data_IF_449382492138
#
_entry.id   IF_449382492138
#
_cell.length_a   1.000
_cell.length_b   1.000
_cell.length_c   1.000
_cell.angle_alpha   90.00
_cell.angle_beta   90.00
_cell.angle_gamma   90.00
#
_symmetry.space_group_name_H-M   'P 1'
#
loop_
_entity.id
_entity.type
_entity.pdbx_description
1 polymer ?
#
# COMPACT_ATOMS: atom_id res chain seq x y z
N UNK A 1 14.56 3.25 -29.84
CA UNK A 1 15.52 2.71 -29.24
C UNK A 1 16.58 3.49 -28.11
N UNK A 2 17.40 4.30 -28.15
CA UNK A 2 18.38 4.91 -27.85
C UNK A 2 17.91 5.96 -26.70
N UNK A 3 16.58 6.13 -26.16
CA UNK A 3 16.30 6.78 -25.35
C UNK A 3 15.81 5.74 -24.06
N UNK A 4 15.11 4.62 -24.16
CA UNK A 4 15.08 3.72 -23.47
C UNK A 4 16.25 2.86 -23.09
N UNK A 5 17.20 2.41 -23.99
CA UNK A 5 18.28 2.60 -22.87
C UNK A 5 19.38 3.22 -22.43
N UNK A 6 19.32 4.53 -22.26
CA UNK A 6 19.65 5.49 -21.52
C UNK A 6 18.97 5.34 -20.24
N UNK A 7 17.83 4.97 -20.44
CA UNK A 7 17.04 5.31 -18.61
C UNK A 7 17.66 4.09 -18.23
N UNK A 8 17.43 2.66 -18.73
CA UNK A 8 17.85 1.37 -17.82
C UNK A 8 18.96 1.46 -17.63
N UNK A 9 20.46 2.05 -18.75
CA UNK A 9 21.90 2.15 -18.19
C UNK A 9 21.67 3.38 -17.31
N UNK A 10 20.99 4.13 -16.92
CA UNK A 10 20.97 5.36 -15.88
C UNK A 10 20.76 4.56 -14.93
N UNK A 11 19.67 3.91 -14.58
CA UNK A 11 18.80 3.58 -13.27
C UNK A 11 19.98 2.06 -12.61
N UNK A 12 20.70 1.71 -13.71
CA UNK A 12 21.48 0.50 -13.27
C UNK A 12 22.90 0.99 -12.58
N UNK A 13 23.50 2.04 -12.98
CA UNK A 13 24.60 3.23 -12.24
C UNK A 13 23.54 3.71 -11.12
N UNK A 14 22.76 4.01 -11.13
CA UNK A 14 21.93 4.59 -9.68
C UNK A 14 22.82 4.28 -8.49
N UNK A 15 23.09 4.82 -7.61
CA UNK A 15 23.69 4.46 -6.38
C UNK A 15 22.34 4.28 -5.39
N UNK A 16 22.67 4.05 -4.23
CA UNK A 16 21.54 3.94 -3.31
C UNK A 16 20.89 5.34 -3.01
N UNK A 17 19.74 5.62 -2.59
CA UNK A 17 19.35 6.51 -2.14
C UNK A 17 18.69 6.77 -0.94
N UNK A 18 19.22 8.00 -0.66
CA UNK A 18 19.10 8.23 0.89
C UNK A 18 18.08 7.92 1.46
N UNK A 19 16.84 8.08 0.89
CA UNK A 19 15.38 7.30 1.56
C UNK A 19 15.12 5.82 1.56
N UNK A 20 16.00 5.11 0.93
CA UNK A 20 16.01 3.43 0.82
C UNK A 20 16.44 2.72 2.24
N UNK A 21 15.77 1.82 2.54
CA UNK A 21 15.78 0.77 3.58
C UNK A 21 18.22 0.46 3.80
N UNK A 22 18.33 0.63 2.29
CA UNK A 22 20.02 -0.14 2.11
C UNK A 22 20.55 1.55 2.33
N UNK A 23 20.23 2.55 2.49
CA UNK A 23 21.26 3.30 3.19
C UNK A 23 21.28 3.42 4.43
N UNK A 24 19.93 2.84 4.96
CA UNK A 24 20.05 2.58 6.51
C UNK A 24 21.69 1.60 6.73
N UNK A 25 21.28 0.92 6.25
CA UNK A 25 21.67 -0.53 6.45
C UNK A 25 23.40 -0.26 5.95
N UNK A 26 24.02 0.65 4.97
CA UNK A 26 24.97 1.09 4.92
C UNK A 26 26.03 1.84 5.71
N UNK A 27 24.95 2.48 6.27
CA UNK A 27 25.47 3.73 7.18
C UNK A 27 26.03 3.34 8.48
N UNK A 28 25.13 1.70 8.94
CA UNK A 28 24.88 1.64 10.43
C UNK A 28 26.52 0.09 10.41
N UNK A 29 26.15 -0.68 9.14
CA UNK A 29 26.77 -2.00 9.11
C UNK A 29 28.02 -2.06 7.77
N UNK A 30 28.04 -0.91 7.50
CA UNK A 30 29.08 -0.71 6.50
C UNK A 30 28.99 -2.02 4.83
N UNK A 31 27.80 -2.59 4.72
CA UNK A 31 27.47 -3.51 3.91
C UNK A 31 26.68 -2.86 3.04
N UNK A 32 26.77 -3.54 1.55
CA UNK A 32 25.83 -3.56 0.29
C UNK A 32 25.93 -5.14 -0.09
N UNK A 33 24.46 -5.65 -0.78
CA UNK A 33 24.75 -6.18 -1.39
C UNK A 33 25.68 -6.60 -2.69
N UNK A 34 26.33 -7.52 -2.73
CA UNK A 34 27.27 -7.86 -4.17
C UNK A 34 26.00 -8.36 -5.39
N UNK A 35 26.33 -7.27 -6.28
CA UNK A 35 25.33 -7.61 -7.54
C UNK A 35 23.61 -6.55 -6.67
N UNK A 36 23.92 -6.07 -5.80
CA UNK A 36 22.26 -5.04 -5.65
C UNK A 36 21.10 -5.06 -6.53
N UNK A 37 21.46 -4.37 -7.70
CA UNK A 37 20.00 -4.33 -8.60
C UNK A 37 19.74 -5.98 -8.89
N UNK A 38 20.54 -7.34 -8.43
CA UNK A 38 19.61 -8.51 -8.84
C UNK A 38 19.06 -8.63 -8.07
N UNK A 39 19.68 -8.44 -6.56
CA UNK A 39 19.21 -8.99 -4.71
C UNK A 39 18.01 -7.92 -5.23
N UNK A 40 17.94 -6.84 -5.14
CA UNK A 40 16.60 -6.10 -5.38
C UNK A 40 15.53 -6.42 -5.90
N UNK A 41 16.12 -6.65 -7.23
CA UNK A 41 14.71 -7.15 -8.40
C UNK A 41 14.11 -8.53 -7.46
N UNK A 42 14.96 -9.18 -6.90
CA UNK A 42 14.50 -10.57 -6.78
C UNK A 42 13.43 -10.65 -5.27
N UNK A 43 14.39 -9.73 -4.60
CA UNK A 43 13.27 -9.16 -3.33
C UNK A 43 12.09 -8.65 -3.65
N UNK A 44 12.06 -7.61 -4.38
CA UNK A 44 10.75 -7.03 -5.38
C UNK A 44 9.91 -8.05 -5.48
N UNK A 45 10.50 -9.11 -6.94
CA UNK A 45 9.40 -9.70 -7.02
C UNK A 45 8.75 -11.07 -6.34
N UNK A 46 9.98 -11.62 -5.22
CA UNK A 46 9.34 -12.37 -4.22
C UNK A 46 8.30 -11.56 -2.79
N UNK A 47 8.65 -10.25 -2.92
CA UNK A 47 7.43 -9.75 -2.13
C UNK A 47 6.29 -9.43 -2.73
N UNK A 48 6.38 -9.05 -3.78
CA UNK A 48 5.06 -8.94 -5.32
C UNK A 48 4.69 -10.82 -5.02
N UNK A 49 5.50 -11.61 -5.26
CA UNK A 49 4.52 -13.23 -5.18
C UNK A 49 3.90 -13.35 -4.08
N UNK A 50 4.50 -13.03 -2.64
CA UNK A 50 4.32 -12.76 -1.64
C UNK A 50 2.60 -12.15 -1.57
N UNK A 51 2.46 -10.81 -2.30
CA UNK A 51 1.23 -10.39 -2.03
C UNK A 51 0.23 -11.03 -3.05
N UNK A 52 0.73 -12.12 -4.07
CA UNK A 52 -0.29 -12.24 -4.92
C UNK A 52 -0.34 -13.31 -3.96
N UNK A 53 0.43 -14.22 -3.73
CA UNK A 53 -0.51 -15.72 -2.85
C UNK A 53 -1.18 -15.20 -1.84
N UNK A 54 -1.50 -13.86 -0.79
CA UNK A 54 -2.21 -13.18 0.25
C UNK A 54 -3.24 -13.74 -0.23
N UNK A 55 -3.59 -13.05 -1.46
CA UNK A 55 -4.87 -13.02 -2.58
C UNK A 55 -5.48 -14.17 -2.63
N UNK A 56 -4.71 -15.03 -2.99
CA UNK A 56 -5.01 -16.86 -3.67
C UNK A 56 -5.19 -17.28 -2.08
N UNK A 57 -4.58 -17.20 -0.96
CA UNK A 57 -5.30 -17.69 0.34
C UNK A 57 -6.42 -16.94 1.17
N UNK A 58 -6.42 -15.91 1.12
CA UNK A 58 -7.23 -14.93 1.65
C UNK A 58 -8.55 -15.66 1.68
N UNK A 59 -9.56 -15.40 2.70
CA UNK A 59 -10.51 -16.56 3.26
C UNK A 59 -11.92 -15.57 2.60
N UNK A 60 -11.58 -14.38 2.17
CA UNK A 60 -12.39 -13.59 1.15
C UNK A 60 -12.11 -12.65 -0.22
N UNK A 61 -12.47 -12.36 -0.89
CA UNK A 61 -11.65 -11.87 -1.88
C UNK A 61 -11.27 -10.50 -1.80
N UNK A 62 -9.82 -10.30 -1.63
CA UNK A 62 -9.34 -8.91 -0.85
C UNK A 62 -9.62 -7.80 -1.99
N UNK A 63 -10.06 -6.71 -1.71
CA UNK A 63 -10.15 -5.33 -2.55
C UNK A 63 -9.21 -4.94 -3.41
N UNK A 64 -9.27 -4.42 -4.68
CA UNK A 64 -8.46 -4.00 -5.70
C UNK A 64 -7.17 -3.00 -4.77
N UNK A 65 -7.89 -2.28 -4.17
CA UNK A 65 -7.19 -1.04 -3.81
C UNK A 65 -6.50 -1.70 -2.51
N UNK A 66 -6.59 -2.67 -1.53
CA UNK A 66 -5.49 -3.20 -0.70
C UNK A 66 -4.47 -4.15 -1.61
N UNK A 67 -4.61 -5.19 -2.29
CA UNK A 67 -3.76 -5.20 -3.28
C UNK A 67 -2.54 -4.58 -4.48
N UNK A 68 -2.97 -3.50 -4.89
CA UNK A 68 -2.36 -2.51 -5.50
C UNK A 68 -1.52 -1.54 -4.33
N UNK A 69 -2.18 -1.19 -2.93
CA UNK A 69 -2.05 -0.42 -2.16
C UNK A 69 -0.35 -1.13 -1.49
N UNK A 70 -0.66 -2.80 -1.14
CA UNK A 70 0.37 -3.89 -0.83
C UNK A 70 1.56 -3.68 -1.78
N UNK A 71 1.17 -3.92 -3.18
CA UNK A 71 2.06 -4.33 -4.20
C UNK A 71 3.28 -2.79 -4.38
N UNK A 72 2.35 -1.83 -4.36
CA UNK A 72 3.25 -0.38 -4.57
C UNK A 72 4.27 -0.27 -3.03
N UNK A 73 3.71 -0.16 -1.79
CA UNK A 73 4.92 -0.46 -1.17
C UNK A 73 5.57 -1.54 -0.49
N UNK A 74 5.42 -2.55 -1.14
CA UNK A 74 6.60 -3.59 -1.15
C UNK A 74 7.72 -3.30 -1.73
N UNK A 75 7.09 -2.22 -2.97
CA UNK A 75 8.05 -1.90 -4.22
C UNK A 75 8.97 -0.53 -3.53
N UNK A 76 8.20 0.24 -2.88
CA UNK A 76 9.01 1.30 -1.89
C UNK A 76 10.08 0.64 -0.89
N UNK A 77 9.33 0.02 0.35
CA UNK A 77 10.10 -0.95 1.12
C UNK A 77 11.21 -1.45 0.38
N UNK A 78 11.40 -2.38 -0.21
CA UNK A 78 12.59 -3.27 -0.79
C UNK A 78 13.68 -2.47 -2.08
N UNK A 79 13.10 -1.31 -2.87
CA UNK A 79 14.02 -0.30 -4.04
C UNK A 79 14.88 0.14 -3.08
N UNK A 80 16.18 0.06 -3.96
CA UNK A 80 17.52 1.13 -3.77
C UNK A 80 17.03 2.48 -3.98
N UNK A 81 15.74 2.75 -4.88
CA UNK A 81 15.74 3.97 -5.42
C UNK A 81 14.63 4.56 -4.22
N UNK A 82 14.53 5.82 -3.58
CA UNK A 82 13.46 5.94 -3.08
C UNK A 82 13.04 7.48 -3.16
N UNK A 83 12.02 8.15 -3.61
CA UNK A 83 11.76 9.50 -3.36
C UNK A 83 10.72 9.38 -2.70
N UNK A 84 10.33 10.87 -1.85
CA UNK A 84 9.47 10.96 -0.94
C UNK A 84 8.29 11.27 -1.49
N UNK A 85 8.46 11.90 -3.06
CA UNK A 85 7.47 11.48 -4.13
C UNK A 85 6.51 10.69 -4.25
N UNK A 86 7.12 9.51 -4.15
CA UNK A 86 6.06 7.73 -4.20
C UNK A 86 5.32 7.49 -2.99
N UNK A 87 5.03 8.55 -1.87
CA UNK A 87 4.12 8.63 -0.97
C UNK A 87 2.70 9.52 -1.74
N UNK A 88 2.73 9.88 -2.92
CA UNK A 88 1.67 10.60 -3.44
C UNK A 88 0.92 9.66 -4.39
N UNK A 89 1.85 8.25 -4.53
CA UNK A 89 0.89 7.61 -5.21
C UNK A 89 0.74 6.65 -3.98
N UNK A 90 0.48 6.15 -3.17
CA UNK A 90 0.62 5.70 -1.41
C UNK A 90 -1.10 6.24 -0.97
N UNK A 91 -0.95 7.84 -0.88
CA UNK A 91 -2.20 8.44 -0.49
C UNK A 91 -3.72 7.92 -0.63
N UNK A 92 -3.58 7.97 -2.15
CA UNK A 92 -4.86 7.55 -2.71
C UNK A 92 -5.59 5.77 -2.15
N UNK A 93 -4.32 5.14 -2.45
CA UNK A 93 -4.47 3.69 -2.65
C UNK A 93 -4.42 3.39 -1.12
N UNK A 94 -3.84 3.96 0.26
CA UNK A 94 -4.23 3.77 1.15
C UNK A 94 -6.03 4.22 2.01
N UNK A 95 -5.95 5.57 1.65
CA UNK A 95 -7.74 5.83 1.97
C UNK A 95 -8.35 4.70 1.15
N UNK A 96 -8.14 4.83 -0.15
CA UNK A 96 -9.34 3.58 -0.73
C UNK A 96 -9.21 2.05 0.03
N UNK A 97 -7.61 1.90 0.58
CA UNK A 97 -7.27 0.62 0.78
C UNK A 97 -7.91 0.24 2.36
N UNK A 98 -7.97 1.26 3.38
CA UNK A 98 -8.46 1.52 4.35
C UNK A 98 -8.59 2.22 5.24
N UNK A 99 -10.12 3.00 5.03
CA UNK A 99 -10.54 4.25 5.27
C UNK A 99 -10.56 4.36 7.12
N UNK A 100 -9.48 4.34 7.45
CA UNK A 100 -9.49 4.43 8.98
C UNK A 100 -8.63 5.78 9.37
N UNK A 101 -9.23 6.93 9.52
CA UNK A 101 -8.67 8.19 9.83
C UNK A 101 -7.45 7.84 10.48
N UNK A 102 -7.47 7.63 11.93
CA UNK A 102 -6.41 6.96 12.85
C UNK A 102 -4.92 6.51 12.29
N UNK A 103 -5.25 5.71 11.44
CA UNK A 103 -3.86 5.03 11.36
C UNK A 103 -3.68 5.62 9.77
N UNK A 104 -3.96 6.34 9.22
CA UNK A 104 -3.86 7.21 8.49
C UNK A 104 -2.67 8.20 8.71
N UNK A 105 -3.74 9.13 9.45
CA UNK A 105 -2.62 10.16 10.39
C UNK A 105 -1.53 9.61 11.15
N UNK A 106 -1.81 8.46 11.79
CA UNK A 106 -0.12 7.92 12.17
C UNK A 106 0.55 7.67 11.38
N UNK A 107 0.29 6.91 9.79
CA UNK A 107 1.73 7.03 8.89
C UNK A 107 1.82 8.43 8.60
N UNK A 108 0.49 9.04 8.13
CA UNK A 108 1.26 10.31 7.43
C UNK A 108 2.40 11.29 8.61
N UNK A 109 2.44 10.94 9.58
CA UNK A 109 2.82 11.42 10.54
C UNK A 109 4.39 11.34 10.63
N UNK A 110 4.38 9.75 10.15
CA UNK A 110 6.38 9.51 9.76
C UNK A 110 6.76 9.91 8.38
N UNK A 111 5.10 10.07 7.68
CA UNK A 111 5.88 10.60 6.14
C UNK A 111 6.35 12.44 5.99
N UNK A 112 5.83 12.82 6.98
CA UNK A 112 6.19 13.92 7.13
C UNK A 112 7.16 14.71 7.66
N UNK A 113 7.25 13.75 8.77
CA UNK A 113 8.86 13.77 9.35
C UNK A 113 9.61 13.73 8.49
N UNK A 114 9.63 12.41 8.04
CA UNK A 114 10.82 11.73 7.28
C UNK A 114 11.05 12.57 5.86
N UNK A 115 9.64 13.28 5.31
CA UNK A 115 9.13 14.55 4.31
C UNK A 115 10.90 15.51 4.80
N UNK A 116 10.50 15.99 6.32
CA UNK A 116 11.04 17.20 6.68
C UNK A 116 12.27 16.88 7.12
N UNK A 117 12.80 15.84 7.36
CA UNK A 117 14.29 15.15 7.40
C UNK A 117 15.07 15.69 6.12
N UNK A 118 14.25 15.21 4.93
CA UNK A 118 15.46 15.07 4.02
C UNK A 118 15.66 16.30 3.34
N UNK A 119 14.79 17.32 3.54
CA UNK A 119 15.49 18.76 3.38
C UNK A 119 16.52 19.04 4.41
N UNK A 120 16.48 19.04 5.53
CA UNK A 120 17.52 19.15 6.74
C UNK A 120 18.62 18.36 6.44
N UNK A 121 18.25 17.27 6.01
CA UNK A 121 19.44 16.55 5.62
C UNK A 121 20.37 16.91 4.66
N UNK A 122 19.41 17.24 3.86
CA UNK A 122 20.01 18.23 2.16
C UNK A 122 20.73 19.51 2.56
N UNK A 123 20.46 20.36 3.60
CA UNK A 123 21.10 21.32 4.19
C UNK A 123 22.53 20.85 5.04
N UNK A 124 22.21 19.39 6.18
CA UNK A 124 23.71 19.28 6.76
C UNK A 124 24.83 19.04 5.82
N UNK A 125 24.40 18.03 4.70
CA UNK A 125 25.06 17.69 3.80
C UNK A 125 26.04 19.25 2.48
N UNK A 126 25.15 20.32 2.22
CA UNK A 126 25.63 21.51 1.88
C UNK A 126 26.44 22.10 2.82
N UNK A 127 26.09 21.79 3.93
CA UNK A 127 26.94 22.67 4.86
C UNK A 127 28.54 23.21 4.92
N UNK A 128 28.86 22.02 4.88
CA UNK A 128 30.59 22.56 4.13
C UNK A 128 30.67 23.69 3.50
N UNK A 129 29.97 23.67 2.65
CA UNK A 129 30.17 25.09 1.34
C UNK A 129 29.39 26.08 2.05
N UNK A 130 28.78 26.28 3.19
CA UNK A 130 27.64 27.34 3.78
C UNK A 130 27.73 27.80 4.84
N UNK A 131 28.98 27.33 5.80
CA UNK A 131 28.96 27.97 6.62
C UNK A 131 28.02 27.41 7.68
N UNK A 132 27.07 26.97 7.71
CA UNK A 132 25.88 26.42 8.09
C UNK A 132 25.71 25.02 8.51
N UNK A 133 25.58 25.14 10.35
CA UNK A 133 25.30 23.65 10.66
C UNK A 133 24.04 23.44 11.36
N UNK A 134 23.00 24.21 11.10
CA UNK A 134 21.84 23.95 11.52
C UNK A 134 21.28 22.92 10.49
N UNK A 135 22.11 21.50 10.04
CA UNK A 135 21.32 20.55 9.18
C UNK A 135 21.21 19.48 10.05
N UNK A 136 20.54 18.27 9.87
CA UNK A 136 20.24 17.02 9.87
C UNK A 136 21.45 16.14 10.24
N UNK A 137 22.27 15.83 11.21
CA UNK A 137 23.14 14.85 11.33
C UNK A 137 22.68 13.06 10.77
N UNK A 138 24.03 12.98 9.87
CA UNK A 138 23.70 11.14 9.46
C UNK A 138 22.68 10.43 10.39
N UNK A 139 23.62 10.13 11.65
CA UNK A 139 22.47 9.18 12.51
C UNK A 139 20.58 10.08 12.96
N UNK A 140 20.59 11.02 12.77
CA UNK A 140 19.40 11.30 12.96
C UNK A 140 18.15 11.29 11.67
N UNK A 141 18.68 11.36 10.63
CA UNK A 141 18.52 10.80 9.13
C UNK A 141 18.20 9.55 9.15
N UNK A 142 18.90 8.73 9.65
CA UNK A 142 19.06 7.12 9.58
C UNK A 142 17.38 6.78 10.25
N UNK A 143 17.49 7.52 11.70
CA UNK A 143 16.56 7.20 11.88
C UNK A 143 14.92 7.79 11.84
N UNK A 144 15.00 8.79 10.72
CA UNK A 144 13.92 9.06 10.02
C UNK A 144 13.81 8.32 9.21
N UNK A 145 14.33 7.57 8.05
CA UNK A 145 14.22 6.82 7.01
C UNK A 145 13.72 5.37 8.16
N UNK A 146 13.72 4.88 9.08
CA UNK A 146 13.68 3.67 10.26
C UNK A 146 12.04 4.45 10.35
N UNK A 147 11.88 5.21 11.02
CA UNK A 147 10.70 6.09 11.39
C UNK A 147 9.28 5.85 9.86
N UNK A 148 9.81 6.18 8.75
CA UNK A 148 8.90 5.85 7.62
C UNK A 148 9.02 4.78 7.26
N UNK A 149 9.87 3.79 7.21
CA UNK A 149 9.58 2.22 7.01
C UNK A 149 8.72 1.80 8.03
N UNK A 150 8.81 2.11 9.27
CA UNK A 150 8.41 1.29 10.36
C UNK A 150 6.77 1.93 9.79
N UNK A 151 6.40 2.91 9.83
CA UNK A 151 5.07 3.46 9.61
C UNK A 151 4.45 2.89 8.26
N UNK A 152 5.33 2.64 7.18
CA UNK A 152 4.67 1.69 6.09
C UNK A 152 4.22 0.83 6.28
N UNK A 153 5.07 -0.25 7.20
CA UNK A 153 5.20 -1.15 7.58
C UNK A 153 3.80 -1.59 8.32
N UNK A 154 3.77 -0.43 9.19
CA UNK A 154 2.64 -0.86 10.31
C UNK A 154 1.00 -0.44 9.43
N UNK A 155 1.14 0.07 8.32
CA UNK A 155 0.01 0.36 7.20
C UNK A 155 -0.27 -0.74 6.60
N UNK A 156 0.93 -1.68 6.12
CA UNK A 156 0.86 -2.57 5.17
C UNK A 156 0.28 -3.96 6.43
N UNK A 157 0.51 -3.96 7.70
CA UNK A 157 0.26 -5.13 8.85
C UNK A 157 -1.15 -4.78 8.39
N UNK A 158 -1.60 -3.68 8.70
CA UNK A 158 -3.36 -3.11 9.34
C UNK A 158 -3.99 -3.44 7.85
N UNK A 159 -3.68 -3.30 6.43
CA UNK A 159 -4.49 -3.95 5.51
C UNK A 159 -4.28 -5.36 5.30
N UNK A 160 -3.15 -6.31 5.57
CA UNK A 160 -3.01 -7.64 5.26
C UNK A 160 -3.96 -8.10 6.78
N UNK A 161 -3.86 -7.64 7.89
CA UNK A 161 -5.04 -8.27 9.07
C UNK A 161 -6.48 -7.48 8.36
N UNK A 162 -7.08 -6.80 7.89
CA UNK A 162 -7.84 -6.72 7.18
C UNK A 162 -8.43 -7.66 5.92
N UNK A 163 -7.85 -8.22 5.22
CA UNK A 163 -7.47 -8.97 4.15
C UNK A 163 -7.71 -10.32 5.25
N UNK A 164 -7.35 -10.51 5.86
CA UNK A 164 -6.88 -12.03 6.51
C UNK A 164 -8.20 -12.25 7.47
N UNK A 165 -9.13 -10.98 8.00
CA UNK A 165 -9.96 -11.25 8.75
C UNK A 165 -10.86 -10.62 8.40
N UNK A 166 -11.95 -10.68 7.25
CA UNK A 166 -12.88 -9.75 6.53
C UNK A 166 -13.79 -9.07 7.32
N UNK A 167 -14.39 -9.46 8.67
CA UNK A 167 -14.45 -8.65 9.88
C UNK A 167 -14.31 -7.51 10.14
N UNK A 168 -13.20 -7.18 9.78
CA UNK A 168 -12.27 -6.13 9.87
C UNK A 168 -12.52 -5.12 8.97
N UNK A 169 -12.50 -5.60 7.75
CA UNK A 169 -12.80 -4.56 6.64
C UNK A 169 -13.97 -3.64 7.08
N UNK A 170 -13.53 -2.49 6.76
CA UNK A 170 -14.49 -1.54 7.64
C UNK A 170 -15.51 -1.12 5.99
N UNK A 171 -14.98 -1.44 5.11
CA UNK A 171 -15.91 -0.74 3.69
C UNK A 171 -16.89 -2.15 3.77
N UNK A 172 -16.85 -3.41 3.88
CA UNK A 172 -17.80 -4.86 4.19
C UNK A 172 -18.02 -4.75 5.23
N UNK A 173 -18.41 -3.75 6.71
CA UNK A 173 -18.53 -3.72 8.27
C UNK A 173 -20.05 -4.00 8.34
N UNK A 174 -20.75 -3.11 6.69
CA UNK A 174 -22.45 -3.20 7.25
C UNK A 174 -22.97 -4.62 6.62
N UNK A 175 -22.21 -5.17 5.93
CA UNK A 175 -22.40 -6.99 5.49
C UNK A 175 -23.64 -6.74 4.18
N UNK A 176 -24.14 -5.46 3.81
CA UNK A 176 -25.10 -5.23 3.14
C UNK A 176 -24.86 -4.80 1.76
N UNK A 177 -23.90 -4.08 1.31
CA UNK A 177 -22.95 -4.18 0.00
C UNK A 177 -21.25 -4.98 -0.24
N UNK A 178 -21.27 -5.40 -1.59
CA UNK A 178 -19.64 -5.63 -1.39
C UNK A 178 -18.54 -4.58 -1.82
N UNK A 179 -17.47 -4.91 -2.65
CA UNK A 179 -16.95 -3.70 -2.89
C UNK A 179 -17.31 -3.02 -3.66
N UNK A 180 -17.45 -1.39 -3.20
CA UNK A 180 -18.10 -0.47 -4.17
C UNK A 180 -17.33 -0.55 -5.58
N UNK A 181 -15.57 -0.46 -5.47
CA UNK A 181 -15.09 -0.52 -6.47
C UNK A 181 -14.73 -2.33 -7.04
N UNK A 182 -15.57 -2.71 -6.88
CA UNK A 182 -15.72 -3.92 -7.30
C UNK A 182 -15.75 -4.11 -8.76
N UNK A 183 -16.87 -2.93 -9.42
CA UNK A 183 -17.24 -3.12 -10.93
C UNK A 183 -17.89 -4.64 -11.01
N UNK A 184 -17.58 -4.94 -11.89
CA UNK A 184 -18.03 -6.45 -12.68
C UNK A 184 -18.08 -7.42 -11.82
N UNK A 185 -16.68 -7.49 -11.29
CA UNK A 185 -16.64 -8.52 -10.28
C UNK A 185 -17.75 -8.39 -9.11
N UNK A 186 -18.86 -7.43 -8.46
CA UNK A 186 -19.36 -7.10 -7.47
C UNK A 186 -20.59 -8.75 -7.41
N UNK A 187 -20.93 -8.42 -6.07
CA UNK A 187 -21.57 -9.93 -5.80
C UNK A 187 -21.30 -11.27 -6.58
N UNK A 188 -20.15 -11.13 -7.26
CA UNK A 188 -19.94 -12.53 -8.04
C UNK A 188 -19.18 -13.36 -6.90
N UNK A 189 -19.21 -15.00 -6.88
CA UNK A 189 -19.07 -15.63 -6.00
C UNK A 189 -17.70 -16.12 -5.95
N UNK A 190 -17.44 -15.99 -4.86
CA UNK A 190 -15.56 -16.06 -4.48
C UNK A 190 -15.40 -17.51 -4.91
N UNK A 191 -14.43 -17.96 -6.12
CA UNK A 191 -14.57 -19.59 -6.32
C UNK A 191 -13.46 -19.80 -5.72
N UNK A 192 -12.27 -19.22 -5.16
CA UNK A 192 -11.21 -19.49 -4.38
C UNK A 192 -11.15 -19.83 -2.72
N UNK A 193 -12.37 -18.85 -2.08
CA UNK A 193 -12.05 -18.71 -0.77
C UNK A 193 -12.34 -20.07 0.00
N UNK A 194 -11.06 -20.63 0.92
CA UNK A 194 -10.70 -21.66 1.45
C UNK A 194 -12.10 -22.39 2.63
N UNK A 195 -13.11 -21.24 3.11
CA UNK A 195 -14.16 -21.56 3.81
C UNK A 195 -15.39 -20.46 3.88
N UNK A 196 -16.64 -20.42 3.27
CA UNK A 196 -17.32 -21.26 4.08
C UNK A 196 -18.43 -21.34 3.00
N UNK A 197 -19.36 -22.20 3.87
CA UNK A 197 -20.96 -22.34 3.24
C UNK A 197 -21.93 -20.88 3.14
N UNK A 198 -22.95 -20.90 1.57
CA UNK A 198 -23.79 -19.93 1.55
C UNK A 198 -24.32 -19.69 2.82
N UNK A 199 -24.62 -18.64 3.12
CA UNK A 199 -25.46 -18.09 4.03
C UNK A 199 -26.28 -17.10 3.22
N UNK A 200 -27.56 -18.29 2.57
CA UNK A 200 -28.54 -17.94 1.79
C UNK A 200 -29.50 -17.34 3.05
N UNK A 201 -29.62 -15.70 2.90
CA UNK A 201 -30.04 -14.73 3.61
C UNK A 201 -30.88 -13.79 2.23
N UNK A 202 -32.04 -14.03 1.71
CA UNK A 202 -33.23 -13.76 1.45
C UNK A 202 -33.74 -12.58 0.85
N UNK A 203 -34.34 -12.88 -0.06
CA UNK A 203 -35.45 -12.36 -0.32
C UNK A 203 -35.80 -11.47 0.02
N UNK A 204 -35.74 -9.62 0.01
CA UNK A 204 -36.23 -8.71 0.46
C UNK A 204 -36.26 -7.69 -0.88
N UNK A 205 -37.21 -8.18 -1.53
CA UNK A 205 -37.31 -7.35 -3.00
C UNK A 205 -37.91 -7.93 -3.84
N UNK A 206 -38.96 -8.80 -3.28
CA UNK A 206 -40.60 -8.25 -4.02
C UNK A 206 -41.47 -7.32 -3.49
N UNK A 207 -41.55 -6.43 -4.20
CA UNK A 207 -42.73 -5.90 -3.70
C UNK A 207 -44.25 -6.26 -4.62
N UNK A 208 -44.63 -7.03 -4.14
CA UNK A 208 -46.04 -7.75 -3.98
C UNK A 208 -46.31 -6.14 -4.63
N UNK A 209 -46.24 -5.99 -5.81
CA UNK A 209 -47.66 -4.74 -6.41
C UNK A 209 -48.93 -5.54 -6.27
N UNK A 210 -49.90 -4.98 -5.18
CA UNK A 210 -51.21 -5.45 -5.34
C UNK A 210 -52.23 -5.83 -6.51
N UNK A 211 -52.31 -6.91 -6.79
CA UNK A 211 -53.49 -7.54 -7.60
C UNK A 211 -54.75 -6.60 -7.71
N UNK A 212 -54.91 -5.27 -8.89
CA UNK A 212 -55.97 -4.48 -9.19
C UNK A 212 -57.03 -5.33 -9.08
N UNK A 213 -58.35 -4.83 -7.91
CA UNK A 213 -59.55 -6.00 -7.35
C UNK A 213 -60.15 -5.46 -8.80
N UNK A 214 -61.37 -6.26 -9.01
CA UNK A 214 -61.99 -6.25 -10.30
C UNK A 214 -63.28 -5.45 -9.89
N UNK A 215 -63.53 -4.19 -10.86
CA UNK A 215 -64.63 -3.15 -10.82
C UNK A 215 -66.25 -4.18 -10.61
N UNK A 216 -66.75 -4.20 -9.96
CA UNK A 216 -68.13 -5.26 -10.07
C UNK A 216 -68.94 -4.07 -11.23
N UNK A 217 -69.39 -4.58 -12.56
CA UNK A 217 -70.50 -4.51 -13.56
C UNK A 217 -71.85 -4.11 -12.43
N UNK A 218 -72.10 -2.73 -12.42
CA UNK A 218 -74.06 -2.63 -12.40
C UNK A 218 -74.26 -1.61 -13.07
N UNK A 219 -75.87 -1.76 -14.29
CA UNK A 219 -76.21 -1.59 -14.86
C UNK A 219 -76.83 -0.49 -14.48
#
# INVERSE_FOLDING_TARGET
FHGWKYFFTFNDNRPIDLGSPWFAIRHWWGWEPPNKNVVIIALVLAGWLGVALLGLMARRRPRFAQLAFLTIAVFVLLNKVYSPQYVLWLIPLAALARPRWRDFLVWQCCEVLYYVSVWYYLVWQAGPSNGNTRGLPDNFYVWSILLHLGGTIYLMVQVIRDILDPRRDPVRADGVEDDPAGGALSDSPDVWAWAQPRSHRAQHGATAVPAAEPEPASA
#
